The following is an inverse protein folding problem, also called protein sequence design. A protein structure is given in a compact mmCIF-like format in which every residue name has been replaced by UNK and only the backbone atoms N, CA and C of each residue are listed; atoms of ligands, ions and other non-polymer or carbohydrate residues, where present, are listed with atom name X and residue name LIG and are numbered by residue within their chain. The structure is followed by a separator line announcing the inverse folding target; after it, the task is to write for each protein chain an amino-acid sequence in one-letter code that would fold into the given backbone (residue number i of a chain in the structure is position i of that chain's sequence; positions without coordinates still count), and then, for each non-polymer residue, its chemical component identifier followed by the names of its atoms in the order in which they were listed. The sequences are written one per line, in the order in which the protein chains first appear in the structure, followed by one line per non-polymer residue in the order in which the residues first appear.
data_IF_356843469756
#
_entry.id   IF_356843469756
#
_cell.length_a   1.000
_cell.length_b   1.000
_cell.length_c   1.000
_cell.angle_alpha   90.00
_cell.angle_beta   90.00
_cell.angle_gamma   90.00
#
_symmetry.space_group_name_H-M   'P 1'
#
loop_
_entity.id
_entity.type
_entity.pdbx_description
1 polymer ?
#
# COMPACT_ATOMS: atom_id res chain seq x y z
N UNK A 1 56.11 -15.36 -3.90
CA UNK A 1 55.29 -14.41 -3.40
C UNK A 1 55.86 -12.74 -4.50
N UNK A 2 54.99 -12.96 -5.57
CA UNK A 2 55.03 -11.27 -6.24
C UNK A 2 54.20 -10.60 -6.38
N UNK A 3 54.71 -9.32 -6.09
CA UNK A 3 53.63 -8.07 -6.34
C UNK A 3 52.73 -7.93 -7.66
N UNK A 4 51.50 -7.80 -7.60
CA UNK A 4 50.79 -7.62 -8.61
C UNK A 4 50.84 -5.80 -8.53
N UNK A 5 51.15 -5.26 -9.71
CA UNK A 5 51.85 -3.72 -9.80
C UNK A 5 50.28 -3.54 -10.49
N UNK A 6 49.36 -2.73 -9.91
CA UNK A 6 48.27 -2.17 -11.02
C UNK A 6 48.44 -0.91 -11.51
N UNK A 7 48.33 -0.32 -13.09
CA UNK A 7 48.98 0.64 -13.50
C UNK A 7 47.38 1.21 -13.93
N UNK A 8 47.30 2.73 -13.36
CA UNK A 8 46.38 3.93 -13.73
C UNK A 8 46.60 4.48 -14.89
N UNK A 9 45.74 4.41 -16.10
CA UNK A 9 45.39 4.72 -17.33
C UNK A 9 44.69 6.29 -17.27
N UNK A 10 45.70 7.32 -17.26
CA UNK A 10 45.09 8.96 -17.12
C UNK A 10 43.99 8.72 -18.45
N UNK A 11 42.80 9.17 -18.64
CA UNK A 11 42.48 9.95 -19.77
C UNK A 11 41.98 11.29 -19.83
N UNK A 12 42.98 12.25 -20.64
CA UNK A 12 42.36 13.44 -21.01
C UNK A 12 41.38 13.79 -20.97
N UNK A 13 40.77 14.79 -20.50
CA UNK A 13 39.52 15.83 -20.81
C UNK A 13 40.68 16.54 -22.20
N UNK A 14 39.20 16.35 -23.03
CA UNK A 14 39.31 17.47 -24.45
C UNK A 14 38.03 18.49 -24.05
N UNK A 15 38.10 19.67 -23.91
CA UNK A 15 37.23 20.91 -23.89
C UNK A 15 36.90 20.93 -25.19
N UNK A 16 35.49 20.98 -25.92
CA UNK A 16 35.01 21.54 -26.78
C UNK A 16 35.08 23.78 -26.74
N UNK A 17 35.59 24.22 -27.77
CA UNK A 17 35.62 25.82 -27.80
C UNK A 17 34.46 26.15 -28.15
N UNK A 18 34.01 27.21 -27.32
CA UNK A 18 32.70 27.99 -27.79
C UNK A 18 32.93 28.57 -29.28
N UNK A 19 31.79 28.91 -30.34
CA UNK A 19 31.68 29.57 -31.19
C UNK A 19 30.45 30.30 -31.05
N UNK A 20 30.64 31.75 -31.19
CA UNK A 20 30.04 32.82 -30.68
C UNK A 20 29.11 33.20 -32.17
N UNK A 21 27.95 33.09 -32.94
CA UNK A 21 27.43 33.64 -34.06
C UNK A 21 26.12 34.86 -33.68
N UNK A 22 26.33 35.87 -34.38
CA UNK A 22 25.85 36.99 -33.68
C UNK A 22 24.41 36.85 -34.76
N UNK A 23 23.37 36.82 -34.49
CA UNK A 23 21.91 36.79 -35.69
C UNK A 23 21.49 38.26 -35.18
N UNK A 24 20.96 38.97 -36.43
CA UNK A 24 20.51 40.61 -36.12
C UNK A 24 19.38 40.43 -35.90
N UNK A 25 18.61 41.33 -35.23
CA UNK A 25 17.35 41.56 -35.26
C UNK A 25 16.13 42.03 -36.11
N UNK A 26 15.38 40.82 -36.42
CA UNK A 26 14.05 41.33 -37.83
C UNK A 26 12.78 41.54 -37.07
N UNK A 27 12.67 43.02 -36.66
CA UNK A 27 11.33 43.10 -36.28
C UNK A 27 10.49 42.67 -37.82
N UNK A 28 9.89 41.82 -36.81
CA UNK A 28 8.56 41.14 -37.44
C UNK A 28 6.93 41.53 -36.75
N UNK A 29 6.07 42.11 -36.80
CA UNK A 29 5.42 42.94 -36.28
C UNK A 29 3.76 41.50 -36.82
N UNK A 30 4.10 40.68 -35.91
CA UNK A 30 3.11 39.53 -35.97
C UNK A 30 2.54 39.32 -35.29
N UNK A 31 0.56 39.44 -35.17
CA UNK A 31 -0.66 38.66 -34.67
C UNK A 31 -0.34 37.91 -33.48
N UNK A 32 -0.72 38.64 -32.41
CA UNK A 32 -0.89 37.74 -31.11
C UNK A 32 -1.76 36.70 -31.09
N UNK A 33 -1.77 35.54 -31.23
CA UNK A 33 -2.17 34.30 -31.28
C UNK A 33 -2.84 33.89 -29.91
N UNK A 34 -4.10 34.12 -29.83
CA UNK A 34 -4.53 33.53 -28.40
C UNK A 34 -4.34 32.36 -28.09
N UNK A 35 -2.92 31.73 -27.32
CA UNK A 35 -3.38 30.26 -26.76
C UNK A 35 -4.73 29.85 -25.96
N UNK A 36 -5.20 28.84 -26.58
CA UNK A 36 -6.33 27.82 -26.03
C UNK A 36 -5.41 27.95 -24.12
N UNK A 37 -6.93 28.46 -23.55
CA UNK A 37 -6.73 28.24 -21.77
C UNK A 37 -6.52 26.88 -21.73
N UNK A 38 -5.53 26.70 -20.85
CA UNK A 38 -5.59 25.08 -20.17
C UNK A 38 -6.76 24.75 -19.87
N UNK A 39 -7.09 23.33 -20.54
CA UNK A 39 -8.51 22.96 -20.16
C UNK A 39 -8.75 22.84 -18.31
N UNK A 40 -9.50 22.92 -17.78
CA UNK A 40 -9.96 23.12 -16.56
C UNK A 40 -10.24 21.74 -16.53
N UNK A 41 -9.15 21.33 -14.98
CA UNK A 41 -8.92 20.14 -14.56
C UNK A 41 -10.52 19.72 -14.32
N UNK A 42 -10.48 18.50 -14.28
CA UNK A 42 -11.50 18.13 -13.66
C UNK A 42 -12.04 18.31 -12.22
N UNK A 43 -13.45 19.18 -12.10
CA UNK A 43 -13.65 19.38 -10.73
C UNK A 43 -13.73 18.01 -10.29
N UNK A 44 -13.65 17.56 -9.17
CA UNK A 44 -13.55 16.90 -7.91
C UNK A 44 -14.99 17.03 -8.10
N UNK A 45 -15.94 16.04 -8.02
CA UNK A 45 -17.27 16.01 -7.73
C UNK A 45 -17.34 16.07 -6.80
N UNK A 46 -17.88 17.50 -5.64
CA UNK A 46 -18.29 17.60 -4.44
C UNK A 46 -19.19 16.36 -4.02
N UNK A 47 -19.39 15.00 -3.87
CA UNK A 47 -19.91 14.32 -3.87
C UNK A 47 -20.49 14.34 -2.50
N UNK A 48 -21.37 14.46 -1.56
CA UNK A 48 -21.60 13.94 -0.36
C UNK A 48 -20.83 12.92 0.36
N UNK A 49 -20.08 13.41 1.28
CA UNK A 49 -19.78 12.78 1.99
C UNK A 49 -19.76 12.05 3.36
N UNK A 50 -19.40 11.07 3.45
CA UNK A 50 -19.90 10.39 5.01
C UNK A 50 -19.12 9.31 5.44
N UNK A 51 -18.81 9.10 7.12
CA UNK A 51 -17.93 8.11 7.59
C UNK A 51 -17.94 6.57 7.19
N UNK A 52 -16.93 5.89 6.55
CA UNK A 52 -16.59 4.71 6.17
C UNK A 52 -17.30 3.74 7.30
N UNK A 53 -18.28 3.27 7.06
CA UNK A 53 -19.00 1.93 7.92
C UNK A 53 -18.34 0.60 7.60
N UNK A 54 -17.60 0.29 8.73
CA UNK A 54 -16.94 -1.17 9.13
C UNK A 54 -17.58 -2.32 9.46
N UNK A 55 -18.18 -3.33 9.31
CA UNK A 55 -18.67 -4.48 9.88
C UNK A 55 -17.41 -4.73 10.89
N UNK A 56 -17.77 -4.23 12.39
CA UNK A 56 -16.44 -4.62 13.27
C UNK A 56 -16.57 -5.69 13.46
N UNK A 57 -15.30 -6.92 13.97
CA UNK A 57 -15.62 -8.38 14.57
C UNK A 57 -15.85 -7.93 16.03
N UNK A 58 -16.30 -9.60 17.23
CA UNK A 58 -16.10 -8.94 18.48
C UNK A 58 -14.74 -9.13 19.00
N UNK A 59 -15.25 -8.25 20.44
CA UNK A 59 -13.55 -7.76 20.77
C UNK A 59 -13.16 -9.58 21.30
N UNK A 60 -11.87 -9.79 21.02
CA UNK A 60 -11.52 -10.92 21.31
C UNK A 60 -10.16 -10.98 21.49
N UNK A 61 -9.62 -9.85 22.46
CA UNK A 61 -8.65 -9.61 23.11
C UNK A 61 -8.24 -10.66 23.77
N UNK A 62 -7.14 -11.39 23.67
CA UNK A 62 -6.57 -12.61 24.82
C UNK A 62 -5.89 -12.59 25.66
N UNK A 63 -4.77 -11.28 25.12
CA UNK A 63 -3.88 -10.92 25.82
C UNK A 63 -3.17 -9.36 25.71
N UNK A 64 -2.38 -8.47 26.47
CA UNK A 64 -1.43 -7.68 26.02
C UNK A 64 -0.01 -8.05 26.42
N UNK A 65 1.15 -8.67 25.55
CA UNK A 65 2.22 -8.86 25.99
C UNK A 65 2.88 -7.65 27.46
N UNK A 66 3.80 -8.48 28.00
CA UNK A 66 4.68 -7.04 28.64
C UNK A 66 5.50 -6.22 28.17
N UNK A 67 6.06 -6.58 27.27
CA UNK A 67 6.93 -5.73 26.34
C UNK A 67 6.80 -5.55 25.01
N UNK A 68 5.94 -4.76 25.04
CA UNK A 68 5.51 -4.32 23.77
C UNK A 68 6.71 -2.96 23.09
N UNK A 69 6.78 -3.26 21.74
CA UNK A 69 7.75 -2.58 20.84
C UNK A 69 7.31 -0.84 21.01
N UNK A 70 8.43 -0.11 21.25
CA UNK A 70 8.01 1.35 21.47
C UNK A 70 9.20 2.12 20.47
N UNK A 71 9.27 3.31 19.45
CA UNK A 71 10.17 3.79 19.23
C UNK A 71 9.60 4.90 18.25
N UNK A 72 10.45 5.80 17.54
CA UNK A 72 9.91 7.17 16.48
C UNK A 72 9.01 6.44 15.74
N UNK A 73 9.29 4.92 14.95
CA UNK A 73 8.91 4.57 13.98
C UNK A 73 7.46 3.89 13.99
N UNK A 74 6.62 3.58 15.34
CA UNK A 74 5.83 2.46 15.93
C UNK A 74 4.81 3.77 16.30
N UNK A 75 3.55 3.55 15.61
CA UNK A 75 2.63 4.39 16.46
C UNK A 75 2.44 3.96 17.72
N UNK A 76 1.53 4.55 18.76
CA UNK A 76 1.29 4.07 20.06
C UNK A 76 0.57 3.28 20.06
N UNK A 77 0.19 2.02 20.86
CA UNK A 77 -0.85 1.47 21.55
C UNK A 77 -2.40 2.02 21.75
N UNK A 78 -3.35 2.04 20.56
CA UNK A 78 -4.64 2.81 20.67
C UNK A 78 -5.17 2.20 21.81
N UNK A 79 -5.82 3.27 22.87
CA UNK A 79 -6.65 3.00 23.83
C UNK A 79 -7.90 3.68 23.64
N UNK A 80 -8.22 3.84 22.04
CA UNK A 80 -9.74 4.21 21.83
C UNK A 80 -9.77 3.93 20.28
N UNK A 81 -11.14 3.56 19.87
CA UNK A 81 -11.47 3.50 18.59
C UNK A 81 -10.53 4.88 17.57
N UNK A 82 -10.53 4.17 16.78
CA UNK A 82 -9.71 5.38 15.82
C UNK A 82 -10.60 6.16 15.25
N UNK A 83 -9.87 7.91 14.90
CA UNK A 83 -11.68 8.70 14.01
C UNK A 83 -11.99 8.16 12.90
N UNK A 84 -13.19 8.47 12.86
CA UNK A 84 -13.99 8.05 11.57
C UNK A 84 -12.83 8.24 10.07
N UNK A 85 -13.04 7.62 9.02
CA UNK A 85 -12.68 7.77 7.64
C UNK A 85 -13.62 8.04 6.89
N UNK A 86 -13.26 9.52 6.05
CA UNK A 86 -14.10 9.91 5.69
C UNK A 86 -13.87 9.61 3.86
N UNK A 87 -15.29 8.85 3.23
CA UNK A 87 -15.37 8.74 1.88
C UNK A 87 -16.49 9.15 0.96
N UNK A 88 -16.19 9.17 0.33
CA UNK A 88 -17.68 9.18 -1.01
C UNK A 88 -18.81 8.55 -0.57
N UNK A 89 -20.30 9.04 -0.74
CA UNK A 89 -21.07 8.43 -0.06
C UNK A 89 -21.84 7.47 -1.77
N UNK A 90 -22.15 6.11 -1.25
CA UNK A 90 -22.35 5.08 -2.41
C UNK A 90 -21.23 4.03 -2.00
N UNK A 91 -19.74 4.30 -1.59
CA UNK A 91 -18.27 3.69 -1.25
C UNK A 91 -18.95 2.16 -1.06
N UNK A 92 -18.72 1.18 -1.35
CA UNK A 92 -18.89 -0.27 -1.12
C UNK A 92 -17.86 -0.98 -0.85
N UNK A 93 -17.76 -2.32 -0.09
CA UNK A 93 -16.79 -2.64 -0.24
C UNK A 93 -16.81 -4.03 -1.67
N UNK A 94 -15.90 -3.45 -2.49
CA UNK A 94 -15.61 -4.38 -3.73
C UNK A 94 -14.97 -5.46 -3.96
N UNK A 95 -14.16 -6.22 -2.56
CA UNK A 95 -13.74 -6.86 -2.64
C UNK A 95 -14.50 -8.33 -1.88
N UNK A 96 -15.52 -7.81 -1.49
CA UNK A 96 -16.09 -9.32 -0.87
C UNK A 96 -16.52 -10.19 -1.60
N UNK A 97 -15.70 -11.62 -1.66
CA UNK A 97 -16.14 -12.65 -2.09
C UNK A 97 -15.27 -13.40 -3.08
N UNK A 98 -14.45 -12.17 -3.56
CA UNK A 98 -13.82 -11.41 -4.59
C UNK A 98 -11.87 -13.09 -4.86
N UNK A 99 -11.77 -13.46 -5.99
CA UNK A 99 -10.73 -14.47 -5.66
C UNK A 99 -9.44 -13.34 -5.14
N UNK A 100 -8.79 -14.18 -4.48
CA UNK A 100 -7.69 -14.48 -3.94
C UNK A 100 -6.24 -15.58 -4.07
N UNK A 101 -5.05 -14.32 -4.60
CA UNK A 101 -3.72 -15.44 -4.97
C UNK A 101 -2.76 -15.29 -3.96
N UNK A 102 -1.91 -15.93 -3.60
CA UNK A 102 -0.65 -15.67 -2.74
C UNK A 102 0.55 -16.01 -3.09
N UNK A 103 1.69 -15.21 -2.32
CA UNK A 103 3.02 -16.00 -2.87
C UNK A 103 3.50 -17.23 -2.65
N UNK A 104 2.37 -18.03 -1.47
CA UNK A 104 2.47 -19.37 -1.16
C UNK A 104 1.37 -19.88 -0.77
N UNK A 105 1.54 -21.39 -0.88
CA UNK A 105 -0.06 -21.75 -0.52
C UNK A 105 -0.15 -21.77 0.81
N UNK A 106 -1.08 -21.47 1.73
CA UNK A 106 -1.52 -21.24 3.40
C UNK A 106 -0.91 -22.57 3.33
N UNK A 107 -0.35 -22.74 5.17
CA UNK A 107 -0.87 -23.92 6.08
C UNK A 107 -1.52 -24.08 6.96
N UNK A 108 -2.40 -22.90 7.33
CA UNK A 108 -3.62 -22.98 7.59
C UNK A 108 -4.55 -21.89 7.09
N UNK A 109 -5.57 -22.59 7.14
CA UNK A 109 -7.16 -21.24 6.51
C UNK A 109 -7.03 -21.58 4.80
N UNK A 110 -7.95 -21.34 4.21
CA UNK A 110 -8.24 -20.75 3.00
C UNK A 110 -7.94 -19.26 2.74
N UNK A 111 -7.41 -19.32 0.82
CA UNK A 111 -7.48 -17.83 0.60
C UNK A 111 -8.89 -17.35 0.43
N UNK A 112 -10.24 -18.21 0.56
CA UNK A 112 -11.20 -17.82 0.29
C UNK A 112 -11.58 -16.71 1.02
N UNK A 113 -11.38 -16.99 2.82
CA UNK A 113 -11.35 -16.32 4.03
C UNK A 113 -10.96 -14.83 4.06
N UNK A 114 -9.97 -14.60 3.18
CA UNK A 114 -9.83 -12.75 3.54
C UNK A 114 -10.41 -12.06 2.82
N UNK A 115 -11.41 -12.74 2.20
CA UNK A 115 -12.91 -11.73 1.32
C UNK A 115 -14.10 -11.96 1.82
N UNK A 116 -14.26 -12.83 2.51
CA UNK A 116 -15.52 -13.47 3.38
C UNK A 116 -16.34 -12.64 3.82
N UNK A 117 -15.66 -11.31 4.65
CA UNK A 117 -16.52 -10.43 5.58
C UNK A 117 -16.19 -11.41 7.01
N UNK A 118 -15.96 -11.84 7.39
CA UNK A 118 -15.41 -12.43 8.44
C UNK A 118 -14.20 -12.71 8.93
N UNK A 119 -13.91 -11.18 9.91
CA UNK A 119 -13.07 -10.92 10.84
C UNK A 119 -12.62 -11.28 11.91
N UNK A 120 -13.25 -12.43 12.73
CA UNK A 120 -13.52 -12.46 13.96
C UNK A 120 -12.03 -13.21 14.08
N UNK A 121 -11.45 -13.33 15.44
CA UNK A 121 -10.67 -13.56 15.73
C UNK A 121 -9.95 -15.17 16.14
N UNK A 122 -10.42 -16.04 15.47
CA UNK A 122 -10.63 -17.57 16.01
C UNK A 122 -9.40 -18.17 15.78
N UNK A 123 -9.42 -19.50 15.93
CA UNK A 123 -8.30 -20.03 16.01
C UNK A 123 -8.11 -20.37 14.38
N UNK A 124 -9.80 -20.64 13.96
CA UNK A 124 -9.45 -21.38 12.44
C UNK A 124 -10.22 -20.26 11.47
N UNK A 125 -10.04 -19.24 11.41
CA UNK A 125 -10.21 -17.84 10.43
C UNK A 125 -9.14 -17.17 10.21
N UNK A 126 -7.48 -17.33 10.61
CA UNK A 126 -6.68 -16.68 10.01
C UNK A 126 -5.95 -17.52 8.89
N UNK A 127 -5.48 -17.10 7.84
CA UNK A 127 -5.36 -17.74 6.99
C UNK A 127 -3.23 -17.62 7.14
N UNK A 128 -2.78 -18.35 7.20
CA UNK A 128 -1.26 -18.35 8.12
C UNK A 128 -0.02 -18.78 7.00
N UNK A 129 0.63 -18.02 6.74
CA UNK A 129 1.40 -18.36 5.57
C UNK A 129 2.69 -18.41 6.23
N UNK A 130 3.93 -19.18 5.66
CA UNK A 130 5.09 -19.54 5.89
C UNK A 130 6.47 -17.71 6.13
N UNK A 131 7.19 -18.03 7.46
CA UNK A 131 8.24 -16.89 8.03
C UNK A 131 8.26 -16.61 6.17
N UNK A 132 9.20 -15.09 6.21
CA UNK A 132 9.40 -13.99 5.25
C UNK A 132 8.65 -13.31 5.11
N UNK A 133 8.93 -12.25 3.97
CA UNK A 133 8.14 -11.59 3.27
C UNK A 133 7.09 -12.28 2.77
N UNK A 134 6.03 -12.40 2.62
CA UNK A 134 4.79 -13.11 2.08
C UNK A 134 3.89 -12.11 0.95
N UNK A 135 3.04 -12.09 0.04
CA UNK A 135 2.01 -11.39 -0.23
C UNK A 135 0.79 -12.31 -0.47
N UNK A 136 -0.40 -11.29 0.03
CA UNK A 136 -1.87 -11.75 -0.40
C UNK A 136 -2.04 -10.79 -1.65
N UNK A 137 -2.98 -11.49 -2.98
CA UNK A 137 -3.68 -9.98 -3.71
C UNK A 137 -5.03 -10.82 -4.03
N UNK A 138 -6.05 -9.84 -3.89
CA UNK A 138 -7.13 -9.51 -4.79
C UNK A 138 -7.30 -8.93 -5.72
N UNK A 139 -8.26 -9.70 -6.73
CA UNK A 139 -8.75 -9.52 -7.79
C UNK A 139 -9.85 -9.16 -7.98
N UNK A 140 -9.94 -7.51 -7.78
CA UNK A 140 -11.30 -6.80 -7.81
C UNK A 140 -12.24 -7.63 -9.30
N UNK A 141 -11.69 -8.09 -10.44
CA UNK A 141 -12.27 -8.30 -11.17
C UNK A 141 -12.45 -7.12 -12.66
N UNK A 142 -12.48 -6.06 -12.17
CA UNK A 142 -12.25 -4.84 -12.95
C UNK A 142 -11.37 -3.88 -12.34
N UNK A 143 -10.64 -2.67 -13.39
CA UNK A 143 -10.23 -1.62 -12.38
C UNK A 143 -11.07 -0.57 -11.63
N UNK A 144 -11.48 -0.26 -10.50
CA UNK A 144 -12.07 0.28 -9.36
C UNK A 144 -10.97 1.42 -9.17
N UNK A 145 -12.07 2.40 -8.48
CA UNK A 145 -10.97 4.08 -8.20
C UNK A 145 -11.14 3.72 -6.58
N UNK A 146 -10.10 3.33 -6.14
CA UNK A 146 -10.36 2.90 -4.74
C UNK A 146 -10.14 4.44 -3.52
N UNK A 147 -11.31 4.09 -2.45
CA UNK A 147 -11.47 5.34 -1.68
C UNK A 147 -10.57 4.85 -0.28
N UNK A 148 -10.87 3.84 0.05
CA UNK A 148 -10.10 3.10 1.47
C UNK A 148 -9.76 1.64 0.70
N UNK A 149 -8.99 0.96 1.94
CA UNK A 149 -8.23 -0.62 1.99
C UNK A 149 -8.40 -0.39 3.41
N UNK A 150 -8.63 -1.81 3.64
CA UNK A 150 -9.41 -1.97 5.61
C UNK A 150 -8.60 -3.49 5.09
N UNK A 151 -7.44 -3.40 6.47
CA UNK A 151 -7.10 -4.80 6.41
C UNK A 151 -7.46 -5.30 8.11
N UNK A 152 -7.16 -6.29 8.10
CA UNK A 152 -7.05 -7.13 9.24
C UNK A 152 -6.40 -8.76 9.59
N UNK A 153 -5.45 -8.43 10.03
CA UNK A 153 -4.20 -9.35 10.67
C UNK A 153 -4.82 -10.06 12.19
N UNK A 154 -4.11 -10.89 12.59
CA UNK A 154 -4.42 -11.60 14.13
C UNK A 154 -4.64 -10.50 15.39
N UNK A 155 -5.59 -10.04 15.49
CA UNK A 155 -5.58 -9.51 16.38
C UNK A 155 -6.24 -9.33 17.95
N UNK A 156 -6.07 -11.30 18.02
CA UNK A 156 -6.41 -11.74 19.47
C UNK A 156 -5.64 -11.21 20.95
N UNK A 157 -4.15 -10.52 19.92
CA UNK A 157 -2.92 -10.33 20.93
C UNK A 157 -2.65 -8.79 20.31
N UNK A 158 -2.30 -7.87 21.48
CA UNK A 158 -1.91 -6.98 21.02
C UNK A 158 -0.48 -6.86 20.34
N UNK A 159 -0.15 -6.59 18.92
CA UNK A 159 1.19 -7.02 18.17
C UNK A 159 1.09 -6.22 17.07
N UNK A 160 2.24 -5.98 16.80
CA UNK A 160 2.20 -4.99 15.25
C UNK A 160 2.95 -6.36 14.32
N UNK A 161 2.78 -5.95 13.45
CA UNK A 161 2.79 -6.94 12.05
C UNK A 161 3.67 -5.80 11.25
N UNK A 162 5.12 -6.73 10.63
CA UNK A 162 6.05 -6.14 10.03
C UNK A 162 5.97 -5.86 8.47
N UNK A 163 6.79 -5.02 8.01
CA UNK A 163 7.04 -4.77 6.83
C UNK A 163 5.62 -4.83 5.72
N UNK A 164 4.09 -4.29 6.17
CA UNK A 164 3.11 -4.11 5.62
C UNK A 164 2.87 -3.14 4.71
N UNK A 165 3.30 -4.02 3.60
CA UNK A 165 2.96 -3.00 2.58
C UNK A 165 1.71 -3.30 1.54
N UNK A 166 1.42 -2.06 1.15
CA UNK A 166 -0.39 -2.57 0.51
C UNK A 166 0.18 -1.34 -1.43
N UNK A 167 -0.18 -2.39 -2.06
CA UNK A 167 -0.04 -2.03 -3.35
C UNK A 167 -1.31 -1.73 -3.79
N UNK A 168 -1.49 -1.30 -5.35
CA UNK A 168 -2.18 -1.29 -6.45
C UNK A 168 -1.81 -1.40 -7.86
N UNK A 169 -2.41 -2.12 -8.77
CA UNK A 169 -1.60 -2.25 -10.10
C UNK A 169 -2.88 -3.05 -10.87
N UNK A 170 -2.94 -2.68 -12.19
CA UNK A 170 -3.35 -2.78 -13.58
C UNK A 170 -2.88 -4.45 -14.19
N UNK A 171 -1.66 -4.67 -13.37
CA UNK A 171 -0.82 -5.74 -13.57
C UNK A 171 -1.05 -6.97 -12.72
N UNK A 172 -1.78 -7.72 -12.58
CA UNK A 172 -1.45 -9.34 -11.77
C UNK A 172 -0.09 -9.58 -11.43
N UNK A 173 1.08 -9.40 -11.96
CA UNK A 173 2.13 -9.69 -11.81
C UNK A 173 2.77 -8.85 -10.86
N UNK A 174 2.17 -7.14 -10.70
CA UNK A 174 2.72 -6.11 -9.94
C UNK A 174 4.33 -5.95 -10.81
N UNK A 175 4.71 -5.69 -12.10
CA UNK A 175 5.76 -5.40 -12.59
C UNK A 175 5.78 -4.23 -13.15
N UNK A 176 4.08 -3.46 -13.48
CA UNK A 176 4.35 -1.92 -14.14
C UNK A 176 3.03 -1.58 -13.50
N UNK A 177 2.77 -0.12 -13.17
CA UNK A 177 1.79 0.65 -13.14
C UNK A 177 1.53 0.46 -11.84
N UNK A 178 2.27 0.01 -10.93
CA UNK A 178 2.59 -0.38 -9.31
C UNK A 178 2.44 0.99 -8.44
N UNK A 179 1.48 1.29 -7.67
CA UNK A 179 1.04 2.43 -6.87
C UNK A 179 1.43 1.89 -5.22
N UNK A 180 2.16 2.26 -4.75
CA UNK A 180 2.21 1.87 -3.28
C UNK A 180 1.75 3.18 -2.35
N UNK A 181 0.51 2.48 -1.61
CA UNK A 181 -0.29 3.60 -0.88
C UNK A 181 -0.10 3.69 0.59
N UNK A 182 0.52 2.41 0.92
CA UNK A 182 1.13 1.94 2.34
C UNK A 182 2.28 1.03 2.47
N UNK A 183 3.64 1.52 2.99
CA UNK A 183 4.53 0.93 3.21
C UNK A 183 5.61 1.06 4.71
N UNK A 184 5.33 0.14 5.86
CA UNK A 184 5.92 0.95 6.76
C UNK A 184 7.66 -0.59 7.06
N UNK A 185 7.69 -0.57 6.31
CA UNK A 185 9.16 -1.47 6.03
C UNK A 185 10.37 -0.25 6.19
N UNK A 186 10.89 0.07 6.85
CA UNK A 186 11.83 1.21 6.73
C UNK A 186 13.26 0.65 6.65
N UNK A 187 12.93 -0.35 6.63
CA UNK A 187 14.78 -1.09 6.40
C UNK A 187 15.22 -1.71 4.90
N UNK A 188 13.47 -1.57 4.28
CA UNK A 188 14.05 -2.15 2.78
C UNK A 188 13.79 -4.05 2.92
N UNK A 189 13.63 -4.66 4.17
CA UNK A 189 13.87 -5.99 4.24
C UNK A 189 13.00 -6.62 3.60
N UNK A 190 11.86 -6.58 2.98
CA UNK A 190 10.85 -6.88 1.47
C UNK A 190 10.98 -6.79 0.69
N UNK A 191 12.26 -5.88 0.33
CA UNK A 191 12.79 -5.73 -1.19
C UNK A 191 11.43 -4.78 -1.99
N UNK A 192 10.77 -3.94 -1.12
CA UNK A 192 9.60 -3.38 -2.34
C UNK A 192 9.93 -1.68 -1.90
N UNK A 193 11.11 -0.85 -2.10
CA UNK A 193 11.41 0.28 -1.21
C UNK A 193 11.43 0.29 0.51
N UNK A 194 12.34 1.50 0.08
CA UNK A 194 12.29 2.19 1.86
C UNK A 194 11.00 2.48 2.83
N UNK A 195 10.29 2.26 2.99
CA UNK A 195 9.12 2.75 3.58
C UNK A 195 8.76 3.82 5.09
N UNK A 196 8.15 4.64 4.64
CA UNK A 196 7.71 5.87 5.34
C UNK A 196 6.56 6.25 6.63
N UNK A 197 5.95 4.91 6.57
CA UNK A 197 5.19 4.79 7.37
C UNK A 197 5.30 4.39 8.57
N UNK A 198 4.39 4.53 9.63
CA UNK A 198 4.53 4.13 11.00
C UNK A 198 4.28 2.70 10.60
N UNK A 199 4.71 1.83 11.55
CA UNK A 199 4.46 0.61 12.22
C UNK A 199 3.02 1.01 13.01
N UNK A 200 2.37 -0.35 13.26
CA UNK A 200 1.04 0.04 13.95
C UNK A 200 0.60 -1.05 14.71
N UNK A 201 0.07 -0.78 15.56
CA UNK A 201 -0.30 -2.21 16.65
C UNK A 201 -2.00 -2.94 16.02
N UNK A 202 -2.01 -4.18 15.42
CA UNK A 202 -3.26 -4.18 15.35
C UNK A 202 -4.32 -4.67 16.62
N UNK A 203 -5.77 -4.07 16.03
CA UNK A 203 -6.81 -4.36 16.81
C UNK A 203 -7.60 -4.80 16.35
N UNK A 204 -8.98 -4.78 16.98
CA UNK A 204 -10.05 -5.26 16.43
C UNK A 204 -10.78 -4.33 15.04
N UNK A 205 -10.17 -3.20 15.11
CA UNK A 205 -10.82 -2.28 14.26
C UNK A 205 -9.81 -2.13 12.98
N UNK A 206 -9.21 -3.03 12.90
CA UNK A 206 -8.44 -3.13 11.53
C UNK A 206 -7.68 -1.96 11.27
N UNK A 207 -6.91 -2.07 9.77
CA UNK A 207 -5.99 -0.71 9.19
C UNK A 207 -7.01 -0.17 8.43
N UNK A 208 -7.55 0.74 8.02
CA UNK A 208 -7.58 1.56 7.37
C UNK A 208 -7.02 2.50 6.74
N UNK A 209 -6.69 2.17 5.58
CA UNK A 209 -5.31 2.81 4.49
C UNK A 209 -6.21 4.10 3.26
N UNK A 210 -5.66 5.15 3.19
CA UNK A 210 -6.51 6.24 2.25
C UNK A 210 -6.10 5.43 0.97
N UNK A 211 -7.10 5.29 0.23
CA UNK A 211 -7.07 4.44 -1.60
C UNK A 211 -6.59 5.78 -2.21
N UNK A 212 -6.72 6.90 -1.82
CA UNK A 212 -5.94 8.14 -2.25
C UNK A 212 -6.97 8.36 -3.96
N UNK A 213 -8.20 7.81 -4.46
CA UNK A 213 -8.57 7.86 -5.40
C UNK A 213 -7.75 6.97 -6.35
N UNK A 214 -6.74 5.98 -6.52
CA UNK A 214 -5.93 5.10 -6.99
C UNK A 214 -6.71 4.16 -7.73
N UNK A 215 -6.54 4.23 -8.83
CA UNK A 215 -7.05 3.01 -10.05
C UNK A 215 -6.53 1.93 -9.88
N UNK A 216 -7.01 1.06 -10.11
CA UNK A 216 -6.51 -0.85 -10.06
C UNK A 216 -7.55 -1.98 -9.60
N UNK A 217 -7.08 -2.53 -10.56
CA UNK A 217 -7.73 -4.05 -10.50
C UNK A 217 -7.27 -4.98 -9.14
N UNK A 218 -5.91 -5.44 -9.00
CA UNK A 218 -5.46 -6.03 -8.46
C UNK A 218 -5.03 -5.09 -6.81
N UNK A 219 -4.71 -5.30 -5.85
CA UNK A 219 -4.92 -5.15 -4.16
C UNK A 219 -3.91 -6.26 -3.86
N UNK A 220 -2.47 -5.81 -3.45
CA UNK A 220 -1.71 -6.46 -3.20
C UNK A 220 -1.12 -6.27 -1.28
N UNK A 221 -1.03 -6.90 -0.56
CA UNK A 221 -0.86 -7.26 0.82
C UNK A 221 -0.05 -7.86 0.84
N UNK A 222 1.32 -6.96 1.83
CA UNK A 222 2.84 -7.88 2.32
C UNK A 222 2.70 -7.88 3.58
N UNK A 223 3.45 -8.85 4.04
CA UNK A 223 3.82 -8.74 5.32
C UNK A 223 4.98 -9.93 6.06
N UNK A 224 5.91 -9.34 6.94
CA UNK A 224 6.68 -10.41 7.20
C UNK A 224 7.00 -10.20 8.58
N UNK A 225 5.67 -11.30 9.14
CA UNK A 225 5.13 -11.62 10.18
C UNK A 225 4.88 -10.57 11.35
N UNK A 226 4.95 -10.77 12.34
CA UNK A 226 4.89 -9.46 13.76
C UNK A 226 6.20 -9.91 14.47
N UNK A 227 6.02 -8.42 15.40
CA UNK A 227 6.61 -8.89 17.11
C UNK A 227 6.86 -10.37 17.44
N UNK A 228 5.56 -11.06 17.69
CA UNK A 228 5.09 -12.09 18.21
C UNK A 228 5.90 -13.34 17.59
N UNK A 229 5.28 -13.07 16.09
CA UNK A 229 5.81 -14.57 15.08
C UNK A 229 5.99 -14.26 14.19
N UNK A 230 6.79 -14.97 13.65
CA UNK A 230 7.43 -15.16 12.43
C UNK A 230 6.71 -15.60 11.33
N UNK A 231 5.14 -15.86 11.48
CA UNK A 231 4.49 -16.39 10.77
C UNK A 231 3.64 -15.36 10.13
N UNK A 232 3.04 -14.97 8.75
CA UNK A 232 2.14 -14.01 8.41
C UNK A 232 0.91 -15.20 8.55
N UNK A 233 0.11 -14.01 8.96
CA UNK A 233 -1.42 -14.17 9.29
C UNK A 233 -2.21 -12.98 9.36
N UNK A 234 -3.11 -13.14 8.16
CA UNK A 234 -4.10 -12.11 7.92
C UNK A 234 -5.12 -12.77 7.91
N UNK A 235 -6.32 -12.28 8.35
CA UNK A 235 -7.74 -12.43 8.27
C UNK A 235 -8.64 -12.32 6.96
N UNK A 236 -8.84 -10.45 7.21
CA UNK A 236 -9.43 -9.92 6.00
C UNK A 236 -9.10 -8.60 5.21
N UNK A 237 -9.49 -8.41 4.23
CA UNK A 237 -8.98 -7.17 3.02
C UNK A 237 -9.76 -6.98 2.64
N UNK A 238 -10.65 -5.97 3.25
CA UNK A 238 -12.07 -4.97 2.41
C UNK A 238 -11.26 -3.77 1.77
N UNK A 239 -12.06 -3.61 0.31
CA UNK A 239 -11.41 -2.71 -0.64
C UNK A 239 -12.40 -1.92 -1.08
N UNK A 240 -12.83 -0.93 -0.38
CA UNK A 240 -13.72 0.28 -1.08
C UNK A 240 -13.59 1.22 -1.96
N UNK A 241 -14.71 1.06 -2.75
CA UNK A 241 -14.78 2.14 -3.74
C UNK A 241 -16.14 2.30 -4.43
N UNK A 242 -16.52 2.77 -5.55
CA UNK A 242 -17.98 2.97 -6.05
C UNK A 242 -17.97 2.21 -7.08
N UNK A 243 -18.90 1.01 -6.79
CA UNK A 243 -19.16 -0.14 -7.61
C UNK A 243 -19.31 0.73 -9.15
N UNK A 244 -18.75 -0.34 -9.87
CA UNK A 244 -19.04 -0.20 -11.39
C UNK A 244 -20.52 -0.55 -11.38
N UNK A 245 -21.14 0.56 -12.32
CA UNK A 245 -22.65 0.35 -12.93
C UNK A 245 -22.68 -0.40 -14.01
#
# INVERSE_FOLDING_TARGET
MKPIRFSFSFVKSVAPALVAAAALLQLGCGQAQSMPAPADGAAAASGDKEPLKLKLPMPTLKGTPEDLPSGPGIEPVPTKPPADFIVSKGVANVAAGKPVTSSVAPFTGELTQVTDGNKEAYDDQAVEMKKGSQWIQVDLGAPATIAAIAIWHDHRYVQLFRDVIIQVSDDPEFKTGVTTLYNNDSDNSSGMGIGTDKEYFETRFGRVIDGKGTKGRYVRSYTKGSNQSAINSIQEIEVYAVPAK
#
